data_IF_260192767062
#
_entry.id   IF_260192767062
#
_cell.length_a   1.000
_cell.length_b   1.000
_cell.length_c   1.000
_cell.angle_alpha   90.00
_cell.angle_beta   90.00
_cell.angle_gamma   90.00
#
_symmetry.space_group_name_H-M   'P 1'
#
loop_
_entity.id
_entity.type
_entity.pdbx_description
1 polymer ?
#
# COMPACT_ATOMS: atom_id res chain seq x y z
N UNK A 1 -20.00 4.87 5.75
CA UNK A 1 -20.47 3.04 5.93
C UNK A 1 -19.30 2.07 6.05
N UNK A 2 -19.77 0.60 6.48
CA UNK A 2 -18.58 0.16 6.99
C UNK A 2 -18.96 -1.33 6.51
N UNK A 3 -18.08 -2.41 5.55
CA UNK A 3 -18.38 -3.70 5.19
C UNK A 3 -17.35 -4.16 5.06
N UNK A 4 -17.63 -5.51 5.13
CA UNK A 4 -16.47 -6.87 4.49
C UNK A 4 -16.37 -6.98 3.34
N UNK A 5 -15.24 -7.16 2.76
CA UNK A 5 -14.65 -7.12 1.03
C UNK A 5 -13.85 -8.05 1.10
N UNK A 6 -13.82 -8.84 -0.29
CA UNK A 6 -12.55 -9.54 -0.68
C UNK A 6 -11.50 -8.49 -1.56
N UNK A 7 -10.23 -8.53 -0.72
CA UNK A 7 -8.90 -7.87 -0.93
C UNK A 7 -7.96 -8.17 -2.01
N UNK A 8 -7.73 -7.52 -3.22
CA UNK A 8 -6.68 -8.34 -3.98
C UNK A 8 -5.48 -7.09 -4.18
N UNK A 9 -4.06 -7.53 -4.06
CA UNK A 9 -3.23 -7.21 -4.40
C UNK A 9 -2.29 -7.62 -5.68
N UNK A 10 -1.66 -6.73 -6.42
CA UNK A 10 -0.56 -6.63 -7.29
C UNK A 10 0.50 -6.04 -7.52
N UNK A 11 1.29 -6.54 -6.61
CA UNK A 11 3.05 -5.71 -6.64
C UNK A 11 4.11 -6.18 -7.66
N UNK A 12 4.18 -5.99 -8.44
CA UNK A 12 5.22 -5.49 -9.29
C UNK A 12 6.73 -4.68 -8.97
N UNK A 13 7.70 -5.16 -8.74
CA UNK A 13 8.78 -4.66 -8.51
C UNK A 13 9.95 -4.74 -9.19
N UNK A 14 10.49 -3.85 -10.05
CA UNK A 14 11.87 -3.68 -10.82
C UNK A 14 12.90 -3.21 -10.20
N UNK A 15 14.08 -4.15 -9.86
CA UNK A 15 15.07 -3.85 -9.68
C UNK A 15 15.99 -2.71 -10.51
N UNK A 16 17.10 -2.01 -9.93
CA UNK A 16 18.25 -0.78 -10.74
C UNK A 16 18.60 -1.97 -11.77
N UNK A 17 18.32 -3.28 -11.15
CA UNK A 17 19.61 -4.00 -12.63
C UNK A 17 18.79 -5.26 -13.64
N UNK A 18 17.23 -4.61 -13.64
CA UNK A 18 16.48 -5.27 -14.40
C UNK A 18 15.74 -6.38 -13.68
N UNK A 19 15.78 -6.74 -12.34
CA UNK A 19 15.11 -8.00 -12.17
C UNK A 19 13.64 -7.52 -11.83
N UNK A 20 12.54 -8.43 -11.97
CA UNK A 20 11.72 -8.70 -11.97
C UNK A 20 10.85 -9.36 -10.94
N UNK A 21 10.01 -9.35 -9.70
CA UNK A 21 9.41 -9.74 -9.09
C UNK A 21 8.01 -9.91 -9.58
N UNK A 22 7.41 -10.48 -9.39
CA UNK A 22 5.87 -10.09 -8.92
C UNK A 22 4.88 -10.95 -7.61
N UNK A 23 4.48 -9.64 -6.95
CA UNK A 23 3.61 -10.60 -5.82
C UNK A 23 1.75 -10.31 -5.88
N UNK A 24 1.49 -11.64 -5.64
CA UNK A 24 -0.40 -11.29 -6.13
C UNK A 24 -0.88 -11.65 -4.87
N UNK A 25 -1.72 -11.48 -3.49
CA UNK A 25 -2.01 -11.78 -3.04
C UNK A 25 -3.92 -11.43 -2.91
N UNK A 26 -4.34 -12.64 -1.84
CA UNK A 26 -6.12 -12.02 -1.39
C UNK A 26 -6.25 -12.59 0.02
N UNK A 27 -6.72 -11.01 0.25
CA UNK A 27 -7.37 -11.21 1.60
C UNK A 27 -8.72 -11.04 2.03
N UNK A 28 -9.37 -11.26 3.20
CA UNK A 28 -10.56 -10.57 4.05
C UNK A 28 -10.26 -9.48 4.10
N UNK A 29 -10.65 -8.20 4.12
CA UNK A 29 -10.56 -7.13 4.51
C UNK A 29 -12.00 -6.57 5.34
N UNK A 30 -12.03 -5.78 6.29
CA UNK A 30 -13.02 -4.51 6.71
C UNK A 30 -12.83 -3.35 5.73
N UNK A 31 -13.38 -2.67 5.00
CA UNK A 31 -13.58 -1.53 4.52
C UNK A 31 -14.49 -0.37 5.09
N UNK A 32 -14.06 0.66 5.21
CA UNK A 32 -14.99 2.13 5.70
C UNK A 32 -14.79 2.98 4.77
N UNK A 33 -15.65 3.57 4.32
CA UNK A 33 -15.89 4.50 3.86
C UNK A 33 -16.70 5.64 4.49
N UNK A 34 -15.94 6.79 4.21
CA UNK A 34 -16.82 8.36 4.71
C UNK A 34 -17.55 9.57 3.93
N UNK A 35 -17.76 10.06 3.71
CA UNK A 35 -18.67 11.24 2.88
C UNK A 35 -17.85 12.06 2.47
N UNK A 36 -16.87 12.41 3.65
CA UNK A 36 -16.54 13.52 2.96
C UNK A 36 -14.62 12.66 1.64
N UNK A 37 -15.38 11.84 0.98
CA UNK A 37 -13.98 10.75 0.03
C UNK A 37 -13.36 10.47 0.80
N UNK A 38 -12.95 10.35 1.93
CA UNK A 38 -11.92 8.97 2.44
C UNK A 38 -11.82 7.55 2.94
N UNK A 39 -11.35 6.88 2.67
CA UNK A 39 -11.37 5.55 3.00
C UNK A 39 -10.39 4.92 3.42
N UNK A 40 -10.56 3.73 4.08
CA UNK A 40 -9.27 2.98 5.01
C UNK A 40 -10.11 1.50 4.46
N UNK A 41 -9.26 0.60 4.51
CA UNK A 41 -9.34 -0.81 4.19
C UNK A 41 -8.43 -1.46 5.57
N UNK A 42 -8.72 -2.57 6.09
CA UNK A 42 -8.15 -2.97 7.14
C UNK A 42 -7.57 -4.65 6.78
N UNK A 43 -6.93 -5.99 6.65
CA UNK A 43 -6.59 -7.02 6.73
C UNK A 43 -5.52 -7.43 7.69
N UNK A 44 -5.80 -8.51 8.20
CA UNK A 44 -4.63 -9.61 8.94
C UNK A 44 -3.62 -9.90 7.76
N UNK A 45 -2.32 -9.52 8.18
CA UNK A 45 -1.45 -9.49 7.04
C UNK A 45 -0.45 -11.12 7.96
N UNK A 46 -0.84 -12.27 7.17
CA UNK A 46 -0.25 -13.47 8.18
C UNK A 46 1.23 -13.39 8.17
N UNK A 47 1.69 -12.77 6.41
CA UNK A 47 3.34 -13.18 6.05
C UNK A 47 4.01 -12.37 7.44
N UNK A 48 3.35 -11.01 7.76
CA UNK A 48 4.11 -10.21 8.95
C UNK A 48 3.71 -10.45 10.08
N UNK A 49 2.57 -11.33 10.41
CA UNK A 49 2.14 -11.86 11.09
C UNK A 49 1.30 -10.57 12.42
N UNK A 50 1.03 -10.13 11.58
CA UNK A 50 0.10 -8.38 12.05
C UNK A 50 -0.72 -8.09 10.67
N UNK A 51 -1.16 -7.03 11.13
CA UNK A 51 -1.99 -6.19 10.34
C UNK A 51 -1.75 -5.23 9.60
N UNK A 52 -2.06 -5.02 8.35
CA UNK A 52 -1.91 -4.01 7.61
C UNK A 52 -3.08 -2.93 7.13
N UNK A 53 -2.72 -2.31 7.01
CA UNK A 53 -4.00 -1.00 6.88
C UNK A 53 -3.71 0.06 5.71
N UNK A 54 -4.24 0.34 4.93
CA UNK A 54 -4.63 1.02 3.25
C UNK A 54 -5.37 2.04 4.30
N UNK A 55 -5.16 3.37 4.10
CA UNK A 55 -5.82 5.02 3.99
C UNK A 55 -5.79 5.71 2.78
N UNK A 56 -6.68 6.67 2.51
CA UNK A 56 -6.61 7.26 1.01
C UNK A 56 -7.65 7.86 0.92
N UNK A 57 -7.27 9.35 0.34
CA UNK A 57 -8.07 10.42 -0.16
C UNK A 57 -7.72 10.53 -1.67
N UNK A 58 -8.37 11.78 -2.51
CA UNK A 58 -8.31 11.85 -3.70
C UNK A 58 -7.07 12.00 -4.27
N UNK A 59 -6.31 12.68 -3.22
CA UNK A 59 -4.72 13.40 -3.63
C UNK A 59 -3.91 12.61 -2.90
N UNK A 60 -4.14 11.39 -2.06
CA UNK A 60 -2.96 10.52 -1.37
C UNK A 60 -2.95 8.82 -0.73
N UNK A 61 -2.18 8.48 -0.72
CA UNK A 61 -2.49 6.92 0.24
C UNK A 61 -1.34 7.00 0.91
N UNK A 62 -1.88 6.15 2.29
CA UNK A 62 -0.64 5.47 3.16
C UNK A 62 -1.14 3.97 3.60
N UNK A 63 0.27 3.58 3.62
CA UNK A 63 -0.04 1.73 3.97
C UNK A 63 1.03 2.05 5.02
N UNK A 64 -0.24 1.10 6.48
CA UNK A 64 0.71 1.07 7.71
C UNK A 64 0.79 -0.21 8.35
N UNK A 65 1.86 -1.02 7.84
CA UNK A 65 1.92 -2.15 8.71
C UNK A 65 2.65 -2.36 9.81
N UNK A 66 1.74 -3.30 10.57
CA UNK A 66 1.96 -3.46 11.90
C UNK A 66 1.74 -5.26 12.39
N UNK A 67 3.51 -5.48 13.08
CA UNK A 67 3.79 -6.99 12.68
C UNK A 67 4.99 -6.66 13.28
N UNK A 68 5.75 -8.13 13.05
CA UNK A 68 7.38 -8.03 12.70
C UNK A 68 8.04 -7.16 11.95
N UNK A 69 7.36 -6.72 11.26
CA UNK A 69 7.35 -5.67 9.94
C UNK A 69 6.99 -4.19 10.38
N UNK A 70 7.48 -3.28 10.99
CA UNK A 70 6.50 -1.60 11.04
C UNK A 70 6.91 -0.70 9.97
N UNK A 71 6.13 -0.45 9.52
CA UNK A 71 6.25 1.22 9.02
C UNK A 71 4.77 1.65 8.66
N UNK A 72 5.42 2.90 8.25
CA UNK A 72 4.21 3.95 7.82
C UNK A 72 4.44 4.57 6.04
N UNK A 73 4.31 4.15 5.27
CA UNK A 73 4.55 5.03 3.78
C UNK A 73 3.16 5.51 3.87
N UNK A 74 3.88 6.87 3.19
CA UNK A 74 3.23 8.04 2.25
C UNK A 74 3.06 7.96 1.16
N UNK A 75 2.31 8.23 0.56
CA UNK A 75 2.54 8.76 -1.15
C UNK A 75 1.29 9.99 -1.68
N UNK A 76 2.00 10.42 -2.30
CA UNK A 76 1.55 11.73 -2.73
C UNK A 76 2.15 12.01 -3.87
N UNK A 77 1.88 12.30 -5.41
CA UNK A 77 2.22 12.47 -6.37
C UNK A 77 3.37 13.60 -6.85
N UNK A 78 4.77 13.37 -7.40
CA UNK A 78 5.80 14.42 -7.23
C UNK A 78 6.49 14.37 -5.75
N UNK A 79 5.87 13.69 -5.21
CA UNK A 79 6.73 14.47 -3.48
C UNK A 79 7.48 12.84 -3.37
N UNK A 80 8.47 13.28 -2.68
CA UNK A 80 9.42 11.84 -1.95
C UNK A 80 9.61 12.00 -0.28
N UNK A 81 8.63 11.18 0.13
CA UNK A 81 8.40 11.29 1.30
C UNK A 81 9.33 9.79 2.18
N UNK A 82 9.27 10.63 3.64
CA UNK A 82 10.32 9.50 4.39
C UNK A 82 9.43 8.93 5.35
N UNK A 83 9.90 7.67 5.87
CA UNK A 83 9.30 6.46 6.41
C UNK A 83 10.67 5.93 7.08
N UNK A 84 10.24 5.18 8.31
CA UNK A 84 11.25 3.92 8.70
C UNK A 84 10.44 3.16 8.60
N UNK A 85 11.24 2.18 8.60
CA UNK A 85 11.07 0.37 8.63
C UNK A 85 12.05 -0.46 9.68
N UNK A 86 10.97 -0.86 10.70
CA UNK A 86 11.66 -1.22 11.47
C UNK A 86 11.30 -2.92 11.40
N UNK A 87 12.13 -3.55 11.14
CA UNK A 87 11.86 -4.82 11.19
C UNK A 87 12.70 -5.78 12.30
N UNK A 88 12.65 -7.11 12.44
CA UNK A 88 13.76 -7.80 13.57
C UNK A 88 15.41 -7.91 13.16
N UNK A 89 15.86 -7.48 11.87
CA UNK A 89 17.04 -7.10 11.79
C UNK A 89 17.52 -6.04 12.20
N UNK A 90 16.69 -4.85 12.57
CA UNK A 90 17.13 -3.71 12.67
C UNK A 90 16.19 -2.18 12.32
N UNK A 91 16.30 -1.22 11.97
CA UNK A 91 15.74 -0.24 11.57
C UNK A 91 16.28 0.68 10.49
N UNK A 92 15.10 0.68 9.54
CA UNK A 92 16.19 1.43 7.72
C UNK A 92 15.26 2.44 7.78
N UNK A 93 16.38 3.66 7.13
CA UNK A 93 15.56 4.67 6.42
C UNK A 93 14.88 4.44 5.27
N UNK A 94 13.54 4.71 4.83
CA UNK A 94 13.49 4.38 3.53
C UNK A 94 12.79 6.12 2.68
N UNK A 95 12.81 5.87 1.63
CA UNK A 95 11.57 7.05 0.78
C UNK A 95 11.02 6.53 -0.08
N UNK A 96 9.96 7.47 -0.22
CA UNK A 96 9.02 6.85 -1.78
C UNK A 96 8.45 7.53 -2.54
N UNK A 97 9.14 7.62 -3.77
CA UNK A 97 8.67 8.92 -4.63
C UNK A 97 7.47 8.14 -5.48
N UNK A 98 6.36 9.01 -5.25
CA UNK A 98 5.11 8.81 -5.76
C UNK A 98 5.13 9.53 -7.25
N UNK A 99 4.63 8.32 -8.08
CA UNK A 99 5.35 9.05 -10.08
C UNK A 99 3.49 9.06 -10.59
N UNK A 100 2.31 7.87 -9.77
CA UNK A 100 1.45 7.94 -10.14
C UNK A 100 0.49 7.62 -9.52
N UNK A 101 -0.58 8.16 -8.89
CA UNK A 101 -1.82 7.65 -7.91
C UNK A 101 -3.04 7.92 -8.69
N UNK A 102 -3.72 6.73 -9.08
CA UNK A 102 -5.55 6.71 -9.06
C UNK A 102 -5.76 6.16 -8.27
N UNK A 103 -7.36 6.47 -7.86
CA UNK A 103 -8.31 5.67 -7.04
C UNK A 103 -9.18 6.21 -7.85
N UNK A 104 -10.47 4.93 -8.05
CA UNK A 104 -11.37 5.14 -7.80
C UNK A 104 -12.64 4.29 -6.74
N UNK A 105 -13.15 4.83 -5.82
CA UNK A 105 -14.02 4.09 -5.01
C UNK A 105 -15.32 3.88 -4.81
N UNK A 106 -16.19 3.25 -5.02
CA UNK A 106 -17.23 3.26 -5.00
C UNK A 106 -18.55 2.57 -3.90
N UNK A 107 -19.28 2.57 -3.85
CA UNK A 107 -20.02 1.64 -2.25
C UNK A 107 -19.70 0.18 -2.67
N UNK A 108 -19.71 -0.17 -3.68
CA UNK A 108 -19.21 -1.90 -3.35
C UNK A 108 -18.29 -2.44 -4.26
N UNK A 109 -17.43 -1.78 -4.43
CA UNK A 109 -15.69 -1.64 -5.08
C UNK A 109 -14.90 -0.56 -5.03
N UNK A 110 -13.70 -1.07 -4.71
CA UNK A 110 -12.73 0.26 -5.18
C UNK A 110 -11.76 -0.22 -5.86
N UNK A 111 -10.71 0.31 -6.55
CA UNK A 111 -9.22 0.22 -7.47
C UNK A 111 -8.52 1.29 -7.15
N UNK A 112 -7.11 1.29 -6.78
CA UNK A 112 -6.08 1.54 -6.35
C UNK A 112 -4.75 1.21 -7.42
N UNK A 113 -4.43 2.44 -8.27
CA UNK A 113 -3.21 1.87 -9.32
C UNK A 113 -2.22 3.33 -8.54
N UNK A 114 -0.92 2.46 -7.40
CA UNK A 114 -0.01 3.17 -7.54
C UNK A 114 1.33 2.96 -7.85
N UNK A 115 1.70 3.76 -8.63
CA UNK A 115 3.51 4.09 -8.99
C UNK A 115 4.14 4.34 -7.94
N UNK A 116 5.41 3.93 -7.80
CA UNK A 116 6.64 4.72 -7.04
C UNK A 116 7.77 4.09 -6.87
N UNK A 117 9.03 5.17 -6.94
CA UNK A 117 9.94 4.51 -6.62
C UNK A 117 10.57 4.35 -5.32
N UNK A 118 11.06 3.42 -4.86
CA UNK A 118 11.67 3.09 -3.08
C UNK A 118 13.03 2.92 -3.37
N UNK A 119 13.60 4.01 -2.37
CA UNK A 119 14.88 3.94 -1.59
C UNK A 119 14.96 3.47 -0.46
N UNK A 120 16.64 3.22 -0.18
CA UNK A 120 16.91 2.60 1.12
C UNK A 120 18.14 3.36 0.99
N UNK A 121 18.29 3.98 2.69
CA UNK A 121 19.45 4.34 2.39
C UNK A 121 20.15 5.51 1.78
N UNK A 122 19.01 5.90 0.55
CA UNK A 122 19.42 7.14 -0.50
C UNK A 122 19.09 6.23 -1.84
N UNK A 123 19.53 5.26 -1.61
CA UNK A 123 19.67 4.28 -2.73
C UNK A 123 18.46 3.65 -3.58
N UNK A 124 17.83 3.98 -4.76
CA UNK A 124 17.03 3.56 -5.36
C UNK A 124 17.08 1.91 -5.33
N UNK A 125 16.23 1.35 -4.85
CA UNK A 125 16.02 0.17 -4.34
C UNK A 125 14.70 -0.96 -5.54
N UNK A 126 13.67 -0.31 -5.59
CA UNK A 126 13.06 -0.54 -6.92
C UNK A 126 11.80 0.34 -6.78
N UNK A 127 11.82 0.16 -8.59
CA UNK A 127 10.26 0.10 -9.43
C UNK A 127 9.15 0.29 -8.99
N UNK A 128 8.61 -0.02 -8.16
CA UNK A 128 7.01 -0.47 -7.67
C UNK A 128 5.73 -0.32 -8.73
N UNK A 129 4.97 -0.62 -9.55
CA UNK A 129 3.81 -0.77 -9.57
C UNK A 129 3.19 -1.35 -8.82
N UNK A 130 1.68 -0.73 -8.02
CA UNK A 130 0.85 -1.53 -7.11
C UNK A 130 -0.51 -1.23 -7.30
N UNK A 131 -1.28 -2.17 -7.56
CA UNK A 131 -2.67 -2.01 -8.34
C UNK A 131 -3.11 -3.31 -6.87
N UNK A 132 -4.26 -2.20 -6.21
CA UNK A 132 -5.30 -3.13 -5.32
C UNK A 132 -6.16 -2.54 -5.25
N UNK A 133 -7.33 -3.86 -5.43
CA UNK A 133 -8.72 -3.53 -6.15
C UNK A 133 -9.76 -4.55 -4.67
N UNK A 134 -10.69 -4.09 -4.32
CA UNK A 134 -11.92 -4.98 -3.41
C UNK A 134 -13.03 -4.88 -3.84
N UNK A 135 -13.80 -6.08 -3.74
CA UNK A 135 -15.21 -6.35 -4.14
C UNK A 135 -16.16 -6.66 -2.70
N UNK A 136 -17.48 -5.67 -2.44
CA UNK A 136 -18.15 -6.29 -1.14
C UNK A 136 -18.49 -7.41 -1.00
N UNK A 137 -17.98 -8.05 -0.07
CA UNK A 137 -18.63 -9.02 0.56
C UNK A 137 -20.48 -9.03 0.81
N UNK A 138 -21.16 -10.23 0.32
CA UNK A 138 -22.54 -9.85 0.77
C UNK A 138 -22.89 -11.83 1.96
#
# INVERSE_FOLDING_TARGET
MIYPARLHTRLRSTTPEGQQDEIVQTYRAMVALRDNGTWSLRYTDTENHGQTALQGAPQWMSISRDGDTRSRLLFRVGERLESVYVSPMGEFQMHTHTTLFNATVEAEQGRVELHYELFLSDSLAAQNELEVWWERQT
#
